data_IF_864854685695
#
_entry.id   IF_864854685695
#
_cell.length_a   1.000
_cell.length_b   1.000
_cell.length_c   1.000
_cell.angle_alpha   90.00
_cell.angle_beta   90.00
_cell.angle_gamma   90.00
#
_symmetry.space_group_name_H-M   'P 1'
#
loop_
_entity.id
_entity.type
_entity.pdbx_description
1 polymer ?
#
# COMPACT_ATOMS: atom_id res chain seq x y z
N UNK A 1 4.94 12.02 9.35
CA UNK A 1 5.73 11.02 8.85
C UNK A 1 6.63 10.45 10.09
N UNK A 2 6.57 8.87 10.30
CA UNK A 2 6.56 8.34 10.99
C UNK A 2 7.49 7.05 10.40
N UNK A 3 8.80 6.82 11.19
CA UNK A 3 9.62 5.65 10.17
C UNK A 3 10.50 4.96 11.18
N UNK A 4 11.09 3.73 11.61
CA UNK A 4 11.69 3.46 12.70
C UNK A 4 13.20 4.15 13.01
N UNK A 5 13.55 4.45 14.48
CA UNK A 5 14.70 5.82 14.50
C UNK A 5 15.58 5.09 14.33
N UNK A 6 16.10 4.11 14.07
CA UNK A 6 17.32 3.23 13.62
C UNK A 6 17.91 3.06 12.39
N UNK A 7 16.58 3.79 11.62
CA UNK A 7 17.47 3.98 10.13
C UNK A 7 17.52 5.18 8.91
N UNK A 8 16.87 6.38 10.39
CA UNK A 8 17.48 7.76 9.88
C UNK A 8 19.25 7.88 10.23
N UNK A 9 19.76 7.61 10.89
CA UNK A 9 21.20 7.66 10.84
C UNK A 9 22.14 6.78 9.72
N UNK A 10 21.64 5.36 8.82
CA UNK A 10 22.15 5.17 7.73
C UNK A 10 22.03 5.45 6.52
N UNK A 11 21.42 6.77 6.58
CA UNK A 11 20.87 7.65 5.74
C UNK A 11 22.02 9.09 5.23
N UNK A 12 22.39 9.29 6.42
CA UNK A 12 23.46 10.42 6.54
C UNK A 12 24.77 10.40 5.92
N UNK A 13 25.25 9.33 5.43
CA UNK A 13 26.72 8.91 4.97
C UNK A 13 26.94 8.32 4.08
N UNK A 14 26.11 8.73 2.54
CA UNK A 14 26.78 8.06 1.26
C UNK A 14 27.58 9.19 0.75
N UNK A 15 28.76 8.23 0.37
CA UNK A 15 29.67 9.57 -0.30
C UNK A 15 28.71 9.51 -2.02
N UNK A 16 29.08 10.99 -2.35
CA UNK A 16 28.85 10.95 -4.24
C UNK A 16 29.95 10.45 -4.75
N UNK A 17 29.83 9.69 -5.45
CA UNK A 17 30.72 8.79 -6.66
C UNK A 17 31.80 7.62 -5.72
N UNK A 18 30.77 6.21 -6.29
CA UNK A 18 31.58 5.39 -6.29
C UNK A 18 31.41 4.78 -7.68
N UNK A 19 33.01 4.83 -8.17
CA UNK A 19 33.43 4.53 -9.27
C UNK A 19 32.22 3.03 -10.34
N UNK A 20 31.98 3.26 -11.17
CA UNK A 20 30.78 3.07 -11.88
C UNK A 20 32.10 1.53 -12.58
N UNK A 21 31.61 0.19 -11.88
CA UNK A 21 32.13 -0.99 -12.42
C UNK A 21 31.07 -1.67 -13.16
N UNK A 22 31.01 -1.56 -14.70
CA UNK A 22 30.58 -2.19 -15.84
C UNK A 22 29.77 -1.78 -16.86
N UNK A 23 30.58 -2.07 -18.11
CA UNK A 23 29.65 -1.88 -19.40
C UNK A 23 29.04 -2.42 -19.91
N UNK A 24 28.44 -3.71 -19.10
CA UNK A 24 27.41 -4.65 -19.32
C UNK A 24 25.67 -3.84 -18.48
N UNK A 25 25.94 -2.80 -18.07
CA UNK A 25 24.28 -2.40 -17.46
C UNK A 25 23.24 -2.81 -18.49
N UNK A 26 23.69 -2.29 -19.47
CA UNK A 26 22.78 -2.29 -20.49
C UNK A 26 21.67 -3.31 -20.34
N UNK A 27 21.71 -4.10 -19.71
CA UNK A 27 20.54 -5.28 -19.89
C UNK A 27 19.83 -5.64 -18.78
N UNK A 28 19.40 -4.98 -17.46
CA UNK A 28 18.26 -4.97 -16.69
C UNK A 28 17.65 -3.87 -17.20
N UNK A 29 16.57 -5.13 -17.47
CA UNK A 29 15.61 -5.02 -17.93
C UNK A 29 14.43 -4.24 -16.81
N UNK A 30 14.71 -3.11 -16.04
CA UNK A 30 14.18 -2.47 -14.85
C UNK A 30 12.33 -2.36 -15.27
N UNK A 31 11.98 -3.50 -14.68
CA UNK A 31 10.29 -3.59 -15.08
C UNK A 31 10.00 -2.55 -14.47
N UNK A 32 8.65 -1.92 -14.71
CA UNK A 32 8.14 -0.53 -14.06
C UNK A 32 7.42 -1.31 -12.29
N UNK A 33 7.73 -0.77 -10.98
CA UNK A 33 7.22 -0.96 -9.92
C UNK A 33 6.34 -1.29 -10.12
N UNK A 34 5.88 -2.43 -9.42
CA UNK A 34 3.63 -2.46 -8.90
C UNK A 34 3.67 -3.02 -7.81
N UNK A 35 2.34 -2.06 -7.31
CA UNK A 35 2.35 -2.21 -5.62
C UNK A 35 0.71 -2.50 -5.73
N UNK A 36 0.83 -3.04 -4.45
CA UNK A 36 -0.74 -3.82 -4.16
C UNK A 36 -1.23 -2.42 -3.18
N UNK A 37 -2.56 -1.84 -3.67
CA UNK A 37 -2.82 -1.01 -2.75
C UNK A 37 -4.62 -1.31 -2.34
N UNK A 38 -4.14 -1.16 -1.34
CA UNK A 38 -5.84 -1.80 0.03
C UNK A 38 -5.73 -1.33 1.20
N UNK A 39 -7.12 -1.33 2.09
CA UNK A 39 -7.31 -0.48 3.05
C UNK A 39 -8.57 0.19 3.46
N UNK A 40 -8.73 0.33 4.24
CA UNK A 40 -10.17 0.92 5.12
C UNK A 40 -10.08 2.15 4.19
N UNK A 41 -8.94 3.26 4.35
CA UNK A 41 -8.95 4.24 3.73
C UNK A 41 -9.66 4.53 2.43
N UNK A 42 -9.39 3.22 1.34
CA UNK A 42 -10.24 3.48 -0.20
C UNK A 42 -11.90 3.26 0.11
N UNK A 43 -12.42 3.03 1.21
CA UNK A 43 -13.80 2.87 1.38
C UNK A 43 -14.64 3.81 2.21
N UNK A 44 -13.96 3.92 2.86
CA UNK A 44 -14.53 4.99 4.43
C UNK A 44 -14.90 6.12 4.36
N UNK A 45 -13.81 6.59 3.64
CA UNK A 45 -13.60 8.05 3.60
C UNK A 45 -14.59 8.58 2.61
N UNK A 46 -15.37 10.01 2.85
CA UNK A 46 -16.06 10.65 2.59
C UNK A 46 -15.97 11.23 1.02
N UNK A 47 -14.54 11.90 0.96
CA UNK A 47 -13.75 11.89 -0.57
C UNK A 47 -13.01 10.73 -0.79
N UNK A 48 -13.24 10.36 -2.44
CA UNK A 48 -12.71 9.40 -2.72
C UNK A 48 -11.29 9.13 -3.49
N UNK A 49 -9.89 8.52 -2.10
CA UNK A 49 -8.33 8.69 -2.98
C UNK A 49 -8.36 8.19 -4.20
N UNK A 50 -9.14 7.64 -4.69
CA UNK A 50 -8.95 6.58 -6.48
C UNK A 50 -9.30 7.83 -6.97
N UNK A 51 -10.92 8.64 -7.25
CA UNK A 51 -11.23 9.27 -7.65
C UNK A 51 -10.42 10.61 -8.11
N UNK A 52 -9.59 11.30 -7.00
CA UNK A 52 -8.71 12.09 -6.82
C UNK A 52 -7.57 11.78 -7.43
N UNK A 53 -6.88 10.30 -7.45
CA UNK A 53 -5.79 9.58 -7.79
C UNK A 53 -6.11 10.02 -9.76
N UNK A 54 -6.94 9.14 -10.37
CA UNK A 54 -7.57 9.41 -11.50
C UNK A 54 -8.08 10.81 -12.03
N UNK A 55 -8.18 11.49 -11.50
CA UNK A 55 -8.34 12.87 -11.81
C UNK A 55 -6.73 13.62 -11.80
N UNK A 56 -5.77 12.96 -11.31
CA UNK A 56 -4.75 14.29 -10.88
C UNK A 56 -3.48 14.28 -12.37
N UNK A 57 -3.63 15.65 -12.91
CA UNK A 57 -2.78 15.83 -14.02
C UNK A 57 -1.46 15.83 -13.91
N UNK A 58 -0.77 15.98 -12.32
CA UNK A 58 0.29 15.77 -12.30
C UNK A 58 0.79 14.10 -12.33
N UNK A 59 0.01 13.05 -11.83
CA UNK A 59 0.84 11.80 -11.92
C UNK A 59 0.46 10.66 -13.18
N UNK A 60 -0.57 11.56 -14.25
CA UNK A 60 -0.63 10.94 -15.70
C UNK A 60 -1.52 9.42 -15.50
N UNK A 61 -2.47 9.26 -14.94
CA UNK A 61 -3.04 8.35 -15.20
C UNK A 61 -3.65 7.31 -16.19
N UNK A 62 -2.85 6.19 -16.49
CA UNK A 62 -3.26 5.51 -17.87
C UNK A 62 -3.91 4.00 -17.42
N UNK A 63 -4.46 3.45 -18.09
CA UNK A 63 -4.74 2.14 -18.15
C UNK A 63 -3.28 1.03 -18.02
N UNK A 64 -3.94 -0.02 -17.37
CA UNK A 64 -2.91 -0.86 -17.08
C UNK A 64 -2.81 -1.68 -18.86
N UNK A 65 -1.35 -1.92 -19.07
CA UNK A 65 -0.77 -2.98 -20.42
C UNK A 65 -2.13 -4.23 -19.84
N UNK A 66 -2.27 -4.54 -20.89
CA UNK A 66 -3.31 -6.04 -20.96
C UNK A 66 -2.39 -7.30 -20.87
N UNK A 67 -1.10 -7.05 -20.68
CA UNK A 67 -0.17 -8.30 -21.16
C UNK A 67 0.34 -8.39 -19.22
N UNK A 68 -0.03 -7.61 -18.83
CA UNK A 68 -0.02 -7.18 -17.28
C UNK A 68 -1.05 -7.58 -16.38
N UNK A 69 -1.71 -8.45 -16.92
CA UNK A 69 -3.75 -8.40 -16.36
C UNK A 69 -3.57 -9.55 -15.93
N UNK A 70 -4.09 -9.58 -14.12
CA UNK A 70 -4.67 -10.89 -13.37
C UNK A 70 -5.70 -11.08 -13.12
N UNK A 71 -6.02 -12.05 -13.68
CA UNK A 71 -7.47 -12.93 -14.16
C UNK A 71 -8.57 -12.33 -12.48
N UNK A 72 -9.51 -11.83 -12.90
CA UNK A 72 -10.17 -11.36 -12.15
C UNK A 72 -9.96 -10.16 -10.98
N UNK A 73 -9.00 -9.61 -11.51
CA UNK A 73 -8.33 -8.09 -10.89
C UNK A 73 -8.13 -7.27 -11.57
N UNK A 74 -7.78 -7.39 -13.02
CA UNK A 74 -7.12 -6.47 -14.15
C UNK A 74 -6.18 -5.89 -14.04
N UNK A 75 -5.47 -5.26 -14.65
CA UNK A 75 -3.76 -4.81 -15.03
C UNK A 75 -3.51 -3.87 -14.46
N UNK A 76 -4.48 -2.98 -13.35
CA UNK A 76 -4.38 -1.83 -12.38
C UNK A 76 -4.17 -0.69 -13.46
N UNK A 77 -3.77 0.39 -12.92
CA UNK A 77 -3.72 1.73 -13.11
C UNK A 77 -2.14 2.41 -13.30
N UNK A 78 -1.59 2.64 -14.54
CA UNK A 78 -0.12 3.06 -14.41
C UNK A 78 -0.05 4.76 -14.10
N UNK A 79 1.03 5.01 -13.53
CA UNK A 79 0.98 6.51 -13.08
C UNK A 79 2.83 6.83 -13.38
N UNK A 80 3.30 7.86 -13.57
CA UNK A 80 3.79 8.57 -14.17
C UNK A 80 4.40 9.33 -13.19
N UNK A 81 5.25 9.67 -12.20
CA UNK A 81 6.32 10.73 -11.24
C UNK A 81 7.30 11.52 -12.23
N UNK A 82 6.96 13.06 -12.33
CA UNK A 82 8.31 13.64 -12.74
C UNK A 82 8.24 13.48 -14.35
N UNK A 83 7.35 12.69 -14.51
CA UNK A 83 7.74 12.05 -16.36
C UNK A 83 9.14 11.34 -16.45
N UNK A 84 9.33 10.45 -15.51
CA UNK A 84 10.53 10.03 -15.09
C UNK A 84 10.55 8.36 -14.25
N UNK A 85 9.63 8.53 -13.60
CA UNK A 85 9.35 7.21 -12.88
C UNK A 85 7.77 6.53 -13.00
N UNK A 86 8.12 5.43 -13.48
CA UNK A 86 6.80 5.23 -14.10
C UNK A 86 6.38 3.97 -13.40
N UNK A 87 5.02 3.62 -12.53
CA UNK A 87 4.89 3.16 -11.80
C UNK A 87 3.36 2.23 -12.26
N UNK A 88 3.31 1.10 -11.30
CA UNK A 88 1.21 0.36 -11.40
C UNK A 88 0.96 0.24 -10.07
N UNK A 89 -0.42 0.50 -10.01
CA UNK A 89 -1.19 0.39 -8.53
C UNK A 89 -1.79 -1.02 -9.21
N UNK A 90 -1.71 -1.85 -8.68
CA UNK A 90 -3.68 -2.82 -8.32
C UNK A 90 -3.81 -2.16 -6.92
N UNK A 91 -5.21 -1.58 -7.32
CA UNK A 91 -6.23 -0.99 -5.92
C UNK A 91 -7.69 -2.04 -6.28
N UNK A 92 -6.93 -2.57 -4.84
CA UNK A 92 -7.72 -3.68 -4.00
C UNK A 92 -8.94 -3.50 -3.12
N UNK A 93 -10.66 -3.58 -4.07
CA UNK A 93 -11.48 -3.24 -2.91
C UNK A 93 -11.88 -4.75 -2.11
N UNK A 94 -12.08 -3.88 -1.09
CA UNK A 94 -12.76 -5.03 -0.14
C UNK A 94 -14.43 -5.43 -0.92
N UNK A 95 -14.95 -4.51 -1.58
CA UNK A 95 -16.74 -4.62 -1.87
C UNK A 95 -16.89 -3.97 -2.91
N UNK A 96 -18.01 -4.33 -3.63
CA UNK A 96 -18.32 -3.22 -4.81
C UNK A 96 -18.61 -2.05 -4.51
N UNK A 97 -18.92 -1.15 -5.27
CA UNK A 97 -19.85 0.12 -5.23
C UNK A 97 -20.87 0.40 -4.58
N UNK A 98 -21.66 -0.67 -5.30
CA UNK A 98 -23.18 -0.80 -4.80
C UNK A 98 -23.45 -1.64 -3.24
N UNK A 99 -22.53 -2.27 -3.26
CA UNK A 99 -22.42 -3.00 -1.81
C UNK A 99 -21.89 -2.02 -0.64
N UNK A 100 -20.97 -0.87 -1.12
CA UNK A 100 -20.95 0.20 0.05
C UNK A 100 -21.41 1.10 -0.20
N UNK A 101 -22.40 1.74 -1.08
CA UNK A 101 -23.72 2.06 -1.55
C UNK A 101 -24.97 1.85 -0.24
N UNK A 102 -25.09 0.57 -0.70
CA UNK A 102 -26.17 0.00 0.72
C UNK A 102 -25.52 -0.36 1.99
N UNK A 103 -24.55 -0.65 2.25
CA UNK A 103 -23.94 -0.82 3.58
C UNK A 103 -23.91 0.31 4.28
N UNK A 104 -23.55 1.46 3.68
CA UNK A 104 -24.02 3.04 4.02
C UNK A 104 -25.71 3.13 4.28
N UNK A 105 -26.47 2.81 3.37
CA UNK A 105 -27.78 3.02 3.94
C UNK A 105 -28.74 2.09 4.96
N UNK A 106 -27.59 1.11 5.13
CA UNK A 106 -28.32 -0.52 5.85
C UNK A 106 -27.64 -0.36 7.46
N UNK A 107 -26.46 0.74 7.78
CA UNK A 107 -25.62 0.49 8.88
C UNK A 107 -25.32 -0.73 8.84
N UNK A 108 -24.81 -1.21 8.31
CA UNK A 108 -24.31 -2.76 8.08
C UNK A 108 -22.62 -2.62 7.82
N UNK A 109 -22.14 -3.67 8.62
CA UNK A 109 -20.52 -4.07 7.69
C UNK A 109 -20.46 -4.44 6.42
N UNK A 110 -19.84 -4.37 5.54
CA UNK A 110 -19.83 -4.57 4.45
C UNK A 110 -18.77 -6.03 4.28
N UNK A 111 -19.17 -7.06 4.20
CA UNK A 111 -18.03 -8.18 4.02
C UNK A 111 -17.06 -7.98 3.38
N UNK A 112 -15.81 -7.85 3.63
CA UNK A 112 -14.57 -8.14 3.04
C UNK A 112 -13.71 -9.76 2.54
N UNK A 113 -14.33 -9.48 1.22
CA UNK A 113 -13.87 -10.29 0.28
C UNK A 113 -12.64 -10.92 -0.03
N UNK A 114 -11.78 -10.03 0.42
CA UNK A 114 -10.38 -9.91 -0.03
C UNK A 114 -9.32 -11.35 0.89
N UNK A 115 -10.45 -11.76 1.86
CA UNK A 115 -9.94 -12.60 2.77
C UNK A 115 -11.11 -13.79 3.34
N UNK A 116 -10.29 -14.80 3.52
CA UNK A 116 -11.47 -15.89 4.66
C UNK A 116 -10.96 -16.09 5.88
N UNK A 117 -12.00 -16.52 6.04
CA UNK A 117 -11.55 -16.57 8.04
C UNK A 117 -11.33 -17.82 8.09
N UNK A 118 -9.91 -17.90 8.87
CA UNK A 118 -9.62 -19.16 9.58
C UNK A 118 -10.32 -19.63 10.54
N UNK A 119 -11.21 -20.75 10.82
CA UNK A 119 -11.82 -21.09 12.21
C UNK A 119 -10.84 -21.75 13.58
N UNK A 120 -11.16 -21.49 14.04
CA UNK A 120 -10.40 -21.80 15.24
C UNK A 120 -10.16 -23.65 15.43
N UNK A 121 -10.09 -24.11 14.71
CA UNK A 121 -10.27 -25.86 14.64
C UNK A 121 -8.58 -26.14 13.83
N UNK A 122 -7.66 -25.47 13.43
CA UNK A 122 -6.37 -26.07 13.34
C UNK A 122 -5.04 -25.32 14.07
N UNK A 123 -4.99 -26.40 15.23
CA UNK A 123 -3.34 -26.39 16.24
C UNK A 123 -2.47 -25.67 15.12
N UNK A 124 -2.25 -24.24 14.49
CA UNK A 124 -1.00 -23.83 14.41
C UNK A 124 -1.31 -22.51 14.84
N UNK A 125 -0.04 -21.65 14.94
CA UNK A 125 0.22 -20.07 15.53
C UNK A 125 0.13 -19.17 13.94
N UNK A 126 -1.62 -19.52 13.40
CA UNK A 126 -1.42 -18.70 12.02
C UNK A 126 -2.15 -17.40 12.08
N UNK A 127 -2.35 -17.01 11.06
CA UNK A 127 -2.95 -15.74 10.75
C UNK A 127 -4.69 -15.98 10.51
N UNK A 128 -5.06 -15.40 11.28
CA UNK A 128 -6.95 -15.06 11.78
C UNK A 128 -7.53 -14.93 10.04
N UNK A 129 -6.57 -15.00 9.34
CA UNK A 129 -7.51 -14.39 7.88
C UNK A 129 -6.16 -15.23 6.98
N UNK A 130 -6.77 -15.53 6.19
CA UNK A 130 -5.85 -16.19 4.88
C UNK A 130 -6.75 -15.00 3.25
N UNK A 131 -5.79 -14.55 2.62
CA UNK A 131 -5.89 -14.23 1.38
C UNK A 131 -6.65 -15.32 0.29
N UNK A 132 -7.25 -14.80 -0.82
CA UNK A 132 -8.25 -15.53 -1.25
C UNK A 132 -7.24 -15.87 -2.92
N UNK A 133 -7.28 -17.14 -3.31
CA UNK A 133 -6.60 -17.17 -4.82
C UNK A 133 -6.33 -16.15 -5.22
N UNK A 134 -7.17 -15.17 -5.94
CA UNK A 134 -6.47 -13.89 -6.74
C UNK A 134 -5.87 -13.06 -5.97
N UNK A 135 -5.76 -12.64 -5.03
CA UNK A 135 -5.01 -12.14 -4.20
C UNK A 135 -4.01 -12.30 -3.85
N UNK A 136 -3.57 -13.81 -3.57
CA UNK A 136 -2.59 -14.20 -3.81
C UNK A 136 -1.58 -14.70 -4.41
N UNK A 137 -2.13 -14.37 -6.07
CA UNK A 137 -1.00 -14.26 -7.32
C UNK A 137 -1.08 -12.65 -7.04
N UNK A 138 -1.90 -11.34 -6.47
CA UNK A 138 -1.14 -10.11 -6.87
C UNK A 138 -0.18 -10.09 -5.99
N UNK A 139 0.05 -10.65 -4.59
CA UNK A 139 0.93 -10.74 -3.35
C UNK A 139 2.12 -11.72 -3.79
N UNK A 140 2.00 -12.20 -4.93
CA UNK A 140 3.27 -12.74 -5.88
C UNK A 140 4.23 -12.21 -6.56
N UNK A 141 3.38 -11.14 -7.00
CA UNK A 141 3.78 -10.39 -8.23
C UNK A 141 4.11 -8.53 -8.13
N UNK A 142 3.81 -8.04 -6.93
CA UNK A 142 4.36 -6.84 -6.52
C UNK A 142 5.53 -6.57 -5.62
N UNK A 143 6.04 -5.57 -6.17
CA UNK A 143 7.35 -5.02 -5.77
C UNK A 143 7.20 -4.60 -4.40
N UNK A 144 5.92 -3.69 -3.82
CA UNK A 144 5.34 -3.32 -2.41
C UNK A 144 4.29 -3.66 -2.23
N UNK A 145 3.58 -2.86 -0.91
CA UNK A 145 2.37 -2.86 -0.61
C UNK A 145 2.17 -1.26 0.04
N UNK A 146 0.64 -0.85 -0.52
CA UNK A 146 0.04 0.25 0.05
C UNK A 146 -0.73 0.24 1.13
N UNK A 147 -1.02 0.51 1.89
CA UNK A 147 -1.85 0.42 2.95
C UNK A 147 -2.58 1.46 2.86
N UNK A 148 -3.72 1.59 2.77
CA UNK A 148 -4.93 2.82 3.07
C UNK A 148 -5.24 3.05 4.54
N UNK A 149 -5.11 3.35 5.36
CA UNK A 149 -5.66 3.63 6.62
C UNK A 149 -6.39 4.80 6.87
N UNK A 150 -7.48 4.67 7.39
CA UNK A 150 -8.49 5.61 7.62
C UNK A 150 -8.37 6.74 8.96
N UNK A 151 -7.87 7.89 8.91
CA UNK A 151 -7.09 8.20 9.83
C UNK A 151 -7.72 9.47 10.16
N UNK A 152 -9.17 9.38 10.22
CA UNK A 152 -10.11 10.77 10.68
C UNK A 152 -10.10 9.99 12.51
N UNK A 153 -10.43 11.05 13.04
CA UNK A 153 -10.68 11.18 14.70
C UNK A 153 -11.91 10.50 15.23
N UNK A 154 -12.43 10.18 14.32
CA UNK A 154 -14.19 9.96 14.91
C UNK A 154 -14.03 8.72 14.08
N UNK A 155 -13.37 7.49 13.49
CA UNK A 155 -13.19 6.38 13.18
C UNK A 155 -12.82 5.67 14.43
N UNK A 156 -13.74 4.54 14.84
CA UNK A 156 -13.49 3.47 15.97
C UNK A 156 -12.75 2.00 15.08
N UNK A 157 -11.37 1.82 15.20
CA UNK A 157 -10.77 1.08 14.82
C UNK A 157 -10.76 -0.56 15.49
N UNK A 158 -10.69 -1.23 14.81
CA UNK A 158 -10.34 -2.40 14.99
C UNK A 158 -9.03 -3.01 14.59
N UNK A 159 -8.49 -2.46 15.78
CA UNK A 159 -6.68 -2.46 15.53
C UNK A 159 -5.97 -4.14 15.04
N UNK A 160 -6.39 -5.20 15.71
CA UNK A 160 -6.19 -6.56 15.77
C UNK A 160 -6.26 -6.99 14.44
N UNK A 161 -7.82 -6.67 13.80
CA UNK A 161 -8.38 -7.11 12.93
C UNK A 161 -7.57 -6.62 11.75
N UNK A 162 -7.13 -5.27 11.44
CA UNK A 162 -6.56 -4.27 10.75
C UNK A 162 -4.67 -4.97 10.65
N UNK A 163 -3.76 -5.34 11.21
CA UNK A 163 -3.05 -6.04 11.76
C UNK A 163 -2.68 -7.02 10.86
N UNK A 164 -4.00 -7.99 11.45
CA UNK A 164 -3.94 -9.46 10.93
C UNK A 164 -4.11 -9.30 9.17
N UNK A 165 -4.99 -8.55 8.91
CA UNK A 165 -5.26 -8.32 7.35
C UNK A 165 -3.99 -7.93 6.58
N UNK A 166 -3.72 -7.23 7.03
CA UNK A 166 -2.00 -6.22 6.66
C UNK A 166 -0.83 -7.35 6.70
N UNK A 167 -0.91 -8.54 7.62
CA UNK A 167 0.16 -9.41 7.93
C UNK A 167 -0.15 -10.96 7.02
N UNK A 168 -1.61 -10.75 6.64
CA UNK A 168 -2.03 -11.86 5.47
C UNK A 168 -1.74 -11.31 4.07
N UNK A 169 -1.80 -10.05 3.31
CA UNK A 169 -1.21 -9.87 2.91
C UNK A 169 0.38 -9.16 2.50
N UNK A 170 0.72 -9.27 3.35
CA UNK A 170 2.40 -9.21 3.39
C UNK A 170 2.73 -10.67 3.81
N UNK A 171 2.18 -12.08 3.59
CA UNK A 171 2.97 -12.98 4.00
C UNK A 171 4.07 -13.13 3.44
N UNK A 172 5.19 -13.99 3.84
CA UNK A 172 6.46 -14.41 2.91
C UNK A 172 6.32 -15.09 2.23
N UNK A 173 5.41 -16.02 2.37
CA UNK A 173 4.75 -16.96 1.40
C UNK A 173 4.53 -16.38 -0.25
N UNK A 174 4.48 -15.59 0.08
CA UNK A 174 3.98 -14.59 -1.45
C UNK A 174 5.28 -14.33 -1.90
N UNK A 175 6.31 -13.82 -0.83
CA UNK A 175 7.83 -13.00 -1.68
C UNK A 175 8.12 -13.01 -0.42
N UNK A 176 9.33 -11.58 -1.08
CA UNK A 176 10.66 -11.58 -0.30
C UNK A 176 10.22 -10.34 1.00
N UNK A 177 10.37 -11.44 2.08
CA UNK A 177 9.88 -9.69 3.54
C UNK A 177 10.79 -8.51 3.33
N UNK A 178 12.09 -7.98 2.27
CA UNK A 178 12.27 -6.85 2.09
C UNK A 178 11.18 -5.89 1.47
N UNK A 179 10.62 -6.33 0.61
CA UNK A 179 9.71 -5.81 0.33
C UNK A 179 8.88 -4.45 0.64
N UNK A 180 8.63 -3.22 0.47
CA UNK A 180 8.09 -2.18 1.36
C UNK A 180 6.99 -2.11 1.71
N UNK A 181 6.69 -1.10 2.83
CA UNK A 181 5.35 -1.36 2.76
C UNK A 181 4.90 0.33 3.14
N UNK A 182 4.11 1.24 2.06
CA UNK A 182 4.28 2.49 2.61
C UNK A 182 2.31 2.43 3.07
N UNK A 183 2.41 3.04 4.29
CA UNK A 183 1.30 3.33 5.32
C UNK A 183 0.74 4.93 5.00
N UNK A 184 -0.38 4.87 4.25
CA UNK A 184 -1.54 6.18 4.04
C UNK A 184 -2.47 6.09 5.07
N UNK A 185 -1.84 7.39 5.82
CA UNK A 185 -2.64 7.98 6.85
C UNK A 185 -3.88 9.03 6.48
N UNK A 186 -4.86 8.62 6.04
CA UNK A 186 -5.64 9.15 5.15
C UNK A 186 -6.68 9.91 5.57
N UNK A 187 -7.23 11.15 5.55
CA UNK A 187 -8.27 11.85 5.61
C UNK A 187 -9.13 12.26 4.61
N UNK A 188 -10.56 12.87 4.77
CA UNK A 188 -11.09 13.01 3.41
C UNK A 188 -10.80 14.73 3.13
N UNK A 189 -10.25 15.43 4.08
CA UNK A 189 -9.82 16.99 3.63
C UNK A 189 -9.19 17.37 4.48
N UNK A 190 -8.51 18.29 5.02
CA UNK A 190 -8.19 19.52 5.77
C UNK A 190 -8.75 19.80 6.99
N UNK A 191 -9.87 20.28 6.80
CA UNK A 191 -10.35 20.27 7.75
C UNK A 191 -10.71 19.03 8.84
N UNK A 192 -10.92 18.35 8.54
CA UNK A 192 -11.34 16.90 9.49
C UNK A 192 -10.03 16.57 10.64
N UNK A 193 -10.30 16.69 11.61
CA UNK A 193 -9.66 15.84 12.55
C UNK A 193 -9.04 14.62 12.53
N UNK A 194 -7.74 14.40 12.66
CA UNK A 194 -6.50 13.51 12.22
C UNK A 194 -6.04 13.13 13.84
N UNK A 195 -6.17 11.60 13.56
CA UNK A 195 -5.21 10.75 14.25
C UNK A 195 -3.67 10.91 14.53
N UNK A 196 -2.99 11.04 14.87
CA UNK A 196 -1.24 11.71 14.68
C UNK A 196 -0.80 10.50 14.13
N UNK A 197 0.07 10.23 13.13
CA UNK A 197 0.40 9.12 12.18
C UNK A 197 1.45 7.95 13.31
N UNK A 198 1.92 8.68 14.66
CA UNK A 198 2.78 7.66 15.33
C UNK A 198 1.91 7.29 16.03
N UNK A 199 0.57 7.50 16.16
CA UNK A 199 -0.18 6.69 16.87
C UNK A 199 -0.95 5.99 16.47
N UNK A 200 -1.21 6.20 15.14
CA UNK A 200 -1.63 4.84 14.10
C UNK A 200 -0.28 4.00 13.73
N UNK A 201 0.42 4.25 13.87
CA UNK A 201 1.87 3.32 13.60
C UNK A 201 2.10 2.54 14.83
N UNK A 202 1.56 2.64 15.96
CA UNK A 202 1.63 2.21 17.42
C UNK A 202 0.98 1.20 17.39
N UNK A 203 -0.41 2.06 17.09
CA UNK A 203 -1.73 0.71 17.28
C UNK A 203 -1.79 -0.29 16.54
N UNK A 204 -1.38 0.17 15.31
CA UNK A 204 -1.01 -0.82 13.76
C UNK A 204 0.04 -2.27 14.14
N UNK A 205 1.10 -1.92 15.51
CA UNK A 205 2.12 -2.36 16.12
C UNK A 205 3.33 -2.95 14.34
N UNK A 206 2.93 -1.79 14.07
CA UNK A 206 3.81 -2.02 12.39
C UNK A 206 5.23 -2.53 12.40
N UNK A 207 6.14 -2.09 13.80
CA UNK A 207 7.48 -2.73 14.76
C UNK A 207 7.38 -4.57 14.38
N UNK A 208 6.19 -4.90 14.28
CA UNK A 208 6.02 -6.72 13.99
C UNK A 208 6.25 -7.01 12.66
N UNK A 209 6.08 -6.01 11.94
CA UNK A 209 6.45 -6.17 10.06
C UNK A 209 8.15 -6.22 9.98
N UNK A 210 7.64 -7.76 9.21
CA UNK A 210 9.72 -8.15 8.84
C UNK A 210 10.11 -7.04 7.31
N UNK A 211 9.02 -6.12 7.23
CA UNK A 211 8.97 -4.96 6.13
C UNK A 211 9.61 -3.70 6.55
N UNK A 212 10.71 -2.94 5.73
CA UNK A 212 10.45 -1.90 5.33
C UNK A 212 9.35 -0.89 5.24
N UNK A 213 9.21 -0.04 6.27
CA UNK A 213 7.91 0.93 6.10
C UNK A 213 7.62 2.38 6.66
N UNK A 214 6.68 3.01 6.18
CA UNK A 214 6.32 4.21 6.71
C UNK A 214 5.57 4.62 6.63
N UNK A 215 4.76 5.04 7.65
CA UNK A 215 3.84 6.08 7.51
C UNK A 215 3.61 7.33 7.06
N UNK A 216 2.33 7.77 6.09
CA UNK A 216 2.51 9.26 5.54
C UNK A 216 1.06 9.59 5.80
N UNK A 217 1.32 10.70 6.37
CA UNK A 217 0.17 11.60 6.61
C UNK A 217 -0.39 12.01 4.97
N UNK A 218 -1.44 11.95 5.04
CA UNK A 218 -2.15 12.21 3.66
C UNK A 218 -3.46 12.67 3.51
N UNK A 219 -3.88 13.54 2.44
CA UNK A 219 -5.57 14.48 1.97
C UNK A 219 -5.80 13.33 0.84
N UNK A 220 -7.19 13.13 0.67
CA UNK A 220 -7.79 12.67 -0.12
C UNK A 220 -7.97 13.71 -1.35
N UNK A 221 -8.50 14.50 -0.38
CA UNK A 221 -9.13 15.59 -2.05
C UNK A 221 -8.16 16.26 -2.74
N UNK A 222 -6.46 16.65 -2.11
CA UNK A 222 -5.76 16.97 -2.56
C UNK A 222 -4.60 16.70 -2.90
N UNK A 223 -4.49 15.24 -2.51
CA UNK A 223 -3.00 14.03 -2.74
C UNK A 223 -2.33 14.80 -1.83
N UNK A 224 -2.67 15.99 -1.09
CA UNK A 224 -1.33 16.21 -0.13
C UNK A 224 -0.76 14.94 0.28
N UNK A 225 0.42 15.35 0.63
CA UNK A 225 1.30 13.90 0.79
C UNK A 225 1.55 13.05 -0.03
N UNK A 226 0.90 12.51 -0.80
CA UNK A 226 1.09 11.47 -1.53
C UNK A 226 2.39 10.62 -2.11
N UNK A 227 2.55 12.09 -2.99
CA UNK A 227 3.85 12.37 -3.54
C UNK A 227 5.17 11.82 -2.82
N UNK A 228 5.20 12.47 -2.11
CA UNK A 228 6.65 11.75 -0.90
C UNK A 228 6.00 10.39 -0.51
N UNK A 229 5.08 10.17 -0.19
CA UNK A 229 5.00 8.50 0.20
C UNK A 229 5.51 7.48 -1.00
N UNK A 230 4.95 8.19 -2.27
CA UNK A 230 5.50 7.46 -3.58
C UNK A 230 6.89 7.45 -3.65
N UNK A 231 7.92 8.49 -3.75
CA UNK A 231 8.88 9.07 -4.05
C UNK A 231 9.30 8.05 -3.13
N UNK A 232 9.19 7.74 -1.48
CA UNK A 232 9.91 6.75 -0.82
C UNK A 232 10.17 5.53 -1.26
N UNK A 233 8.52 5.37 -1.50
CA UNK A 233 8.45 3.03 -2.06
C UNK A 233 9.20 2.87 -2.90
N UNK A 234 9.31 3.98 -3.91
CA UNK A 234 10.09 3.64 -5.31
C UNK A 234 11.46 3.68 -4.95
N UNK A 235 12.19 4.71 -4.12
CA UNK A 235 13.57 4.32 -4.02
C UNK A 235 13.84 3.34 -2.79
N UNK A 236 13.51 3.10 -1.85
CA UNK A 236 13.13 1.11 -1.45
C UNK A 236 13.32 0.27 -2.71
N UNK A 237 12.41 0.33 -3.30
CA UNK A 237 12.37 -0.69 -4.54
C UNK A 237 14.04 -0.45 -5.34
N UNK A 238 14.12 0.76 -5.58
CA UNK A 238 15.43 0.53 -5.99
C UNK A 238 16.44 0.08 -5.66
N UNK A 239 16.58 0.40 -4.27
CA UNK A 239 17.43 0.12 -3.14
C UNK A 239 18.05 -1.33 -2.75
N UNK A 240 17.26 -2.16 -3.25
CA UNK A 240 17.53 -3.75 -3.16
C UNK A 240 17.45 -3.85 -4.47
N UNK A 241 17.36 -3.19 -5.62
CA UNK A 241 17.23 -3.91 -7.28
C UNK A 241 19.53 -3.47 -7.48
N UNK A 242 20.05 -2.54 -6.71
CA UNK A 242 20.79 -1.91 -6.63
C UNK A 242 22.13 -3.41 -5.80
N UNK A 243 21.32 -4.13 -4.85
CA UNK A 243 22.48 -4.65 -4.29
C UNK A 243 22.51 -6.89 -4.76
#
# INVERSE_FOLDING_TARGET
MCCPYTRRALKSSRPMYGAVTSFLHSLIIQNEPRFAMFGPGLEELNTSLVLSLMSSEELCPTAGLPQRQIDGIGSGVNFQLNNQHKFNILILYSTTRKERDRAREEHTSAVNKMFSLQSEGDDQQGSRYSVIPQIQKVCEVVDGFIYVANAEAHKRHEWQDELSRIMAMTDPAFGSSGRPMLVLSCISQVDVKRIPCFYLAHELRLNLLNHPWMVQDMEAETLTGFLSGIEWILEEVESKHAR
#
